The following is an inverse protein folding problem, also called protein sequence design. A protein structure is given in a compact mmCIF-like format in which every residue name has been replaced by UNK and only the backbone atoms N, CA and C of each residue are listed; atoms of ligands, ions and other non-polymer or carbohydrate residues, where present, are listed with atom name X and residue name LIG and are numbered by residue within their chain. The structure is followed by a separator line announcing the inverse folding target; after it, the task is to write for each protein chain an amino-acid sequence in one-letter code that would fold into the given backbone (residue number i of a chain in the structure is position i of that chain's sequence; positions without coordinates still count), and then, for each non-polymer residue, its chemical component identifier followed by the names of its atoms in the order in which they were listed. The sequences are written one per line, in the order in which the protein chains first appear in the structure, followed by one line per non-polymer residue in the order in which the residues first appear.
data_IF_895614399809
#
_entry.id   IF_895614399809
#
_cell.length_a   1.000
_cell.length_b   1.000
_cell.length_c   1.000
_cell.angle_alpha   90.00
_cell.angle_beta   90.00
_cell.angle_gamma   90.00
#
_symmetry.space_group_name_H-M   'P 1'
#
loop_
_entity.id
_entity.type
_entity.pdbx_description
1 polymer ?
#
# COMPACT_ATOMS: atom_id res chain seq x y z
N UNK A 1 16.72 -59.14 27.57
CA UNK A 1 17.37 -58.19 26.56
C UNK A 1 16.00 -58.45 25.56
N UNK A 2 15.08 -58.07 24.78
CA UNK A 2 14.69 -56.38 24.69
C UNK A 2 12.92 -56.59 24.23
N UNK A 3 12.05 -56.01 24.78
CA UNK A 3 11.48 -55.36 24.20
C UNK A 3 10.85 -53.44 24.19
N UNK A 4 10.91 -52.49 23.12
CA UNK A 4 9.71 -51.56 23.14
C UNK A 4 9.45 -51.77 22.17
N UNK A 5 8.41 -51.92 21.43
CA UNK A 5 7.68 -51.63 19.90
C UNK A 5 6.30 -51.83 20.02
N UNK A 6 5.76 -51.24 21.06
CA UNK A 6 4.43 -50.86 20.95
C UNK A 6 4.36 -49.20 21.79
N UNK A 7 5.41 -48.46 22.45
CA UNK A 7 5.43 -47.47 22.68
C UNK A 7 5.25 -46.37 21.36
N UNK A 8 6.15 -47.01 20.32
CA UNK A 8 6.46 -46.08 19.08
C UNK A 8 5.29 -45.97 18.22
N UNK A 9 4.59 -46.76 18.09
CA UNK A 9 3.21 -47.12 17.27
C UNK A 9 2.50 -46.36 17.63
N UNK A 10 2.19 -45.87 18.79
CA UNK A 10 1.28 -44.93 19.95
C UNK A 10 1.40 -43.69 19.65
N UNK A 11 2.61 -43.32 19.80
CA UNK A 11 3.29 -41.61 18.94
C UNK A 11 3.37 -41.15 17.64
N UNK A 12 3.34 -42.58 17.09
CA UNK A 12 2.94 -42.13 15.53
C UNK A 12 1.25 -42.05 15.24
N UNK A 13 0.37 -42.57 16.05
CA UNK A 13 -0.69 -42.56 15.47
C UNK A 13 -1.37 -41.14 16.29
N UNK A 14 -1.14 -40.85 17.42
CA UNK A 14 -0.83 -39.32 17.82
C UNK A 14 -0.73 -38.55 17.50
N UNK A 15 0.45 -38.46 16.22
CA UNK A 15 0.77 -37.25 15.16
C UNK A 15 -0.05 -37.65 14.15
N UNK A 16 -0.34 -38.64 13.71
CA UNK A 16 -1.61 -38.86 12.45
C UNK A 16 -2.58 -38.23 12.61
N UNK A 17 -3.23 -38.40 13.82
CA UNK A 17 -4.44 -38.10 14.55
C UNK A 17 -4.18 -36.55 14.56
N UNK A 18 -3.39 -36.34 15.07
CA UNK A 18 -3.23 -34.45 15.35
C UNK A 18 -2.99 -33.55 13.94
N UNK A 19 -2.55 -34.54 12.95
CA UNK A 19 -1.99 -33.65 11.57
C UNK A 19 -3.60 -33.77 10.96
N UNK A 20 -4.83 -34.92 11.40
CA UNK A 20 -6.06 -34.91 10.35
C UNK A 20 -7.03 -33.98 11.07
N UNK A 21 -6.62 -33.35 11.75
CA UNK A 21 -7.66 -32.50 11.93
C UNK A 21 -7.26 -30.73 12.24
N UNK A 22 -5.92 -30.38 12.14
CA UNK A 22 -6.23 -29.15 11.54
C UNK A 22 -7.13 -28.76 10.09
N UNK A 23 -8.71 -28.64 10.40
CA UNK A 23 -9.44 -28.23 9.09
C UNK A 23 -8.41 -26.44 9.03
N UNK A 24 -7.35 -26.75 8.14
CA UNK A 24 -6.77 -24.96 8.05
C UNK A 24 -8.42 -24.47 6.78
N UNK A 25 -9.50 -24.13 7.63
CA UNK A 25 -10.40 -22.81 6.90
C UNK A 25 -9.49 -22.62 6.00
N UNK A 26 -9.51 -22.87 4.51
CA UNK A 26 -8.96 -21.67 3.37
C UNK A 26 -9.10 -19.98 4.35
N UNK A 27 -8.03 -19.40 4.04
CA UNK A 27 -8.28 -18.31 4.66
C UNK A 27 -8.81 -17.22 3.90
N UNK A 28 -10.06 -16.61 4.31
CA UNK A 28 -10.54 -15.89 3.25
C UNK A 28 -9.46 -14.63 3.02
N UNK A 29 -9.42 -14.62 1.62
CA UNK A 29 -8.67 -13.41 0.87
C UNK A 29 -9.93 -12.28 0.51
N UNK A 30 -9.74 -11.59 0.56
CA UNK A 30 -10.61 -10.49 0.21
C UNK A 30 -10.05 -9.45 -0.46
N UNK A 31 -10.24 -8.95 -1.66
CA UNK A 31 -9.47 -7.91 -2.17
C UNK A 31 -10.22 -6.33 -1.65
N UNK A 32 -9.35 -5.66 -1.57
CA UNK A 32 -10.35 -4.05 -1.19
C UNK A 32 -9.32 -3.28 -2.03
N UNK A 33 -9.99 -3.30 -3.97
CA UNK A 33 -9.61 -3.04 -4.93
C UNK A 33 -10.64 -1.49 -4.54
N UNK A 34 -10.21 0.16 -4.59
CA UNK A 34 -10.50 1.24 -5.09
C UNK A 34 -9.97 1.82 -6.04
N UNK A 35 -11.33 2.42 -6.86
CA UNK A 35 -10.58 3.39 -8.01
C UNK A 35 -10.63 4.67 -7.35
N UNK A 36 -9.45 5.38 -7.23
CA UNK A 36 -9.64 6.87 -8.26
C UNK A 36 -10.11 7.76 -7.38
N UNK A 37 -9.40 9.22 -6.76
CA UNK A 37 -9.36 10.24 -6.33
C UNK A 37 -8.58 11.40 -7.26
N UNK A 38 -9.20 11.99 -7.44
CA UNK A 38 -8.54 13.38 -8.64
C UNK A 38 -9.34 14.44 -7.97
N UNK A 39 -8.36 15.08 -8.19
CA UNK A 39 -8.06 16.75 -8.26
C UNK A 39 -8.78 17.63 -9.53
N UNK A 40 -9.96 17.73 -9.42
CA UNK A 40 -10.29 18.78 -10.78
C UNK A 40 -9.54 19.74 -12.00
N UNK A 41 -9.54 19.81 -12.84
CA UNK A 41 -9.53 18.78 -14.63
C UNK A 41 -8.63 20.06 -15.47
N UNK A 42 -7.62 20.70 -14.19
CA UNK A 42 -6.67 21.59 -15.03
C UNK A 42 -5.03 21.26 -15.03
N UNK A 43 -4.80 20.29 -15.60
CA UNK A 43 -3.44 20.87 -15.65
C UNK A 43 -2.65 19.01 -16.19
N UNK A 44 -3.89 17.62 -16.11
CA UNK A 44 -2.61 16.42 -16.27
C UNK A 44 -2.43 16.11 -17.89
N UNK A 45 -1.38 15.43 -18.47
CA UNK A 45 -1.52 14.65 -19.23
C UNK A 45 -2.72 14.42 -20.17
N UNK A 46 -2.94 14.72 -21.39
CA UNK A 46 -4.19 14.08 -22.17
C UNK A 46 -4.06 12.47 -22.17
N UNK A 47 -5.40 11.81 -21.70
CA UNK A 47 -5.70 10.62 -21.77
C UNK A 47 -5.13 9.73 -20.23
N UNK A 48 -4.75 10.84 -19.46
CA UNK A 48 -4.34 10.53 -17.69
C UNK A 48 -5.61 9.76 -17.37
N UNK A 49 -6.63 10.34 -17.12
CA UNK A 49 -7.74 9.87 -16.43
C UNK A 49 -7.96 8.76 -16.95
N UNK A 50 -8.46 8.81 -18.51
CA UNK A 50 -8.69 7.09 -19.57
C UNK A 50 -7.43 6.23 -18.73
N UNK A 51 -6.34 6.42 -18.46
CA UNK A 51 -5.51 5.16 -18.65
C UNK A 51 -5.13 5.05 -16.81
N UNK A 52 -5.64 5.46 -15.63
CA UNK A 52 -5.90 5.56 -14.44
C UNK A 52 -7.39 4.63 -14.31
N UNK A 53 -8.42 4.82 -14.79
CA UNK A 53 -9.78 4.04 -15.24
C UNK A 53 -9.22 3.02 -15.63
N UNK A 54 -8.48 2.63 -16.38
CA UNK A 54 -8.14 1.33 -17.23
C UNK A 54 -7.63 0.53 -16.10
N UNK A 55 -6.24 1.05 -15.63
CA UNK A 55 -5.74 0.54 -14.94
C UNK A 55 -6.23 -0.20 -13.64
N UNK A 56 -7.16 0.29 -12.85
CA UNK A 56 -7.85 0.02 -11.62
C UNK A 56 -9.08 -0.97 -12.34
N UNK A 57 -9.91 -0.63 -13.66
CA UNK A 57 -10.77 -2.07 -14.04
C UNK A 57 -9.80 -3.25 -14.68
N UNK A 58 -8.46 -3.50 -14.86
CA UNK A 58 -7.31 -4.45 -15.06
C UNK A 58 -6.94 -5.00 -13.81
N UNK A 59 -6.79 -4.44 -12.97
CA UNK A 59 -6.23 -4.71 -11.62
C UNK A 59 -7.42 -5.57 -10.84
N UNK A 60 -8.95 -5.06 -10.93
CA UNK A 60 -10.01 -5.82 -10.67
C UNK A 60 -10.61 -7.02 -11.34
N UNK A 61 -9.78 -7.02 -12.79
CA UNK A 61 -10.70 -8.31 -13.65
C UNK A 61 -9.24 -9.16 -13.49
N UNK A 62 -7.76 -8.81 -13.14
CA UNK A 62 -6.96 -9.48 -12.45
C UNK A 62 -7.48 -10.41 -11.43
N UNK A 63 -7.62 -9.95 -10.35
CA UNK A 63 -8.40 -10.78 -9.41
C UNK A 63 -9.70 -11.18 -9.20
N UNK A 64 -10.61 -10.74 -10.18
CA UNK A 64 -11.85 -11.68 -10.59
C UNK A 64 -11.63 -12.89 -11.10
N UNK A 65 -10.66 -12.79 -12.02
CA UNK A 65 -10.14 -14.29 -12.88
C UNK A 65 -9.51 -15.16 -12.14
N UNK A 66 -9.24 -15.08 -10.56
CA UNK A 66 -8.17 -15.89 -9.95
C UNK A 66 -9.52 -16.46 -9.32
N UNK A 67 -11.05 -16.26 -9.04
CA UNK A 67 -11.48 -16.77 -8.07
C UNK A 67 -11.21 -17.34 -6.50
N UNK A 68 -10.11 -16.64 -6.39
CA UNK A 68 -9.41 -16.59 -4.86
C UNK A 68 -9.56 -15.76 -3.79
N UNK A 69 -10.15 -14.89 -5.13
CA UNK A 69 -10.48 -13.33 -4.09
C UNK A 69 -11.63 -13.00 -4.26
N UNK A 70 -12.63 -12.80 -3.06
CA UNK A 70 -13.73 -12.16 -2.51
C UNK A 70 -13.79 -10.96 -3.57
N UNK A 71 -15.02 -11.09 -4.29
CA UNK A 71 -14.98 -9.70 -5.05
C UNK A 71 -15.50 -8.24 -4.50
N UNK A 72 -15.32 -7.47 -4.00
CA UNK A 72 -15.49 -6.32 -3.26
C UNK A 72 -14.55 -5.22 -3.87
N UNK A 73 -15.28 -4.92 -5.11
CA UNK A 73 -15.14 -3.80 -5.57
C UNK A 73 -15.87 -2.55 -4.95
N UNK A 74 -15.73 -2.10 -3.86
CA UNK A 74 -16.96 -1.68 -3.16
C UNK A 74 -16.84 -0.23 -2.90
N UNK A 75 -16.56 0.84 -3.94
CA UNK A 75 -16.48 1.88 -3.74
C UNK A 75 -17.60 3.04 -4.77
N UNK A 76 -17.84 2.29 -5.73
CA UNK A 76 -18.54 2.77 -7.16
C UNK A 76 -17.85 3.50 -8.15
N UNK A 77 -18.12 4.59 -9.00
CA UNK A 77 -17.58 5.14 -10.09
C UNK A 77 -16.20 6.09 -9.09
N UNK A 78 -16.55 6.18 -8.29
CA UNK A 78 -16.03 7.48 -7.53
C UNK A 78 -15.24 7.32 -6.37
N UNK A 79 -13.99 7.45 -5.92
CA UNK A 79 -13.69 7.63 -4.27
C UNK A 79 -14.34 8.36 -3.92
N UNK A 80 -15.07 8.16 -2.79
CA UNK A 80 -16.42 8.81 -1.59
C UNK A 80 -16.22 8.25 -0.41
N UNK A 81 -15.37 9.10 0.69
CA UNK A 81 -14.97 8.68 1.97
C UNK A 81 -15.95 7.82 2.58
N UNK A 82 -17.38 7.83 2.40
CA UNK A 82 -18.20 6.63 3.15
C UNK A 82 -17.80 5.21 2.55
N UNK A 83 -17.86 5.25 1.35
CA UNK A 83 -17.50 4.54 0.64
C UNK A 83 -16.24 3.36 1.15
N UNK A 84 -15.09 4.28 1.05
CA UNK A 84 -13.83 4.08 1.64
C UNK A 84 -13.58 3.27 3.23
N UNK A 85 -14.56 4.04 4.19
CA UNK A 85 -14.44 3.48 5.41
C UNK A 85 -15.52 2.16 5.79
N UNK A 86 -16.65 2.42 4.88
CA UNK A 86 -17.40 1.10 5.16
C UNK A 86 -16.68 -0.18 4.45
N UNK A 87 -16.00 0.10 3.59
CA UNK A 87 -15.55 -1.12 3.05
C UNK A 87 -14.40 -1.67 4.13
N UNK A 88 -13.27 -0.79 4.61
CA UNK A 88 -12.46 -1.37 5.98
C UNK A 88 -13.05 -1.73 6.78
N UNK A 89 -14.51 -0.65 7.28
CA UNK A 89 -14.79 -1.98 8.24
C UNK A 89 -15.63 -2.70 8.06
N UNK A 90 -16.03 -3.33 6.93
CA UNK A 90 -16.45 -4.83 6.46
C UNK A 90 -15.25 -5.93 6.23
N UNK A 91 -14.29 -5.51 5.89
CA UNK A 91 -12.99 -5.99 5.97
C UNK A 91 -12.65 -6.45 7.84
N UNK A 92 -12.67 -5.30 8.37
CA UNK A 92 -12.43 -5.91 10.40
C UNK A 92 -13.59 -6.29 10.86
N UNK A 93 -14.56 -6.09 10.68
CA UNK A 93 -15.70 -6.94 10.80
C UNK A 93 -15.61 -8.82 10.90
N UNK A 94 -15.75 -8.98 12.15
CA UNK A 94 -15.09 -9.91 12.83
C UNK A 94 -16.56 -11.11 11.93
N UNK A 95 -17.58 -10.82 11.24
CA UNK A 95 -18.77 -11.66 11.19
C UNK A 95 -18.46 -12.01 9.48
N UNK A 96 -17.25 -11.09 8.60
CA UNK A 96 -17.24 -11.53 7.71
C UNK A 96 -16.37 -12.46 7.02
N UNK A 97 -15.57 -12.80 8.53
CA UNK A 97 -14.62 -13.82 7.42
C UNK A 97 -13.54 -13.07 6.80
N UNK A 98 -13.13 -12.15 6.33
CA UNK A 98 -12.04 -11.53 5.92
C UNK A 98 -10.91 -11.98 6.60
N UNK A 99 -10.09 -12.67 6.42
CA UNK A 99 -8.34 -12.96 7.26
C UNK A 99 -7.53 -11.76 6.61
N UNK A 100 -7.20 -12.02 5.12
CA UNK A 100 -6.74 -10.73 4.42
C UNK A 100 -7.55 -9.43 3.51
N UNK A 101 -6.43 -8.53 3.64
CA UNK A 101 -7.45 -7.32 2.85
C UNK A 101 -5.70 -6.94 1.67
N UNK A 102 -6.15 -6.44 0.23
CA UNK A 102 -5.29 -6.03 -0.48
C UNK A 102 -5.93 -4.90 -0.82
N UNK A 103 -5.11 -3.34 -0.93
CA UNK A 103 -5.28 -2.23 -0.83
C UNK A 103 -4.59 -1.90 -2.32
N UNK A 104 -5.69 -1.11 -3.62
CA UNK A 104 -4.93 -0.78 -4.75
C UNK A 104 -5.18 0.96 -4.56
N UNK A 105 -4.70 2.15 -4.88
CA UNK A 105 -4.94 2.95 -4.98
C UNK A 105 -4.77 3.52 -6.77
N UNK A 106 -4.91 4.64 -6.74
CA UNK A 106 -4.54 5.86 -8.38
C UNK A 106 -5.08 7.41 -8.21
N UNK A 107 -4.74 8.19 -7.69
CA UNK A 107 -5.09 9.45 -7.99
C UNK A 107 -4.29 10.33 -7.66
N UNK A 108 -5.21 11.70 -6.80
CA UNK A 108 -4.16 12.91 -7.02
C UNK A 108 -3.33 13.13 -4.79
N UNK A 109 -2.57 13.57 -4.55
CA UNK A 109 -2.43 13.32 -3.07
C UNK A 109 -3.08 15.05 -2.33
N UNK A 110 -3.65 14.87 -1.15
CA UNK A 110 -3.99 16.25 -0.47
C UNK A 110 -3.31 16.48 1.05
N UNK A 111 -2.24 17.28 0.80
CA UNK A 111 -2.24 17.72 2.29
C UNK A 111 -3.11 18.21 2.83
N UNK A 112 -3.28 18.05 4.33
CA UNK A 112 -4.48 19.23 4.87
C UNK A 112 -3.17 19.85 6.17
N UNK A 113 -2.83 20.83 5.77
CA UNK A 113 -1.78 21.72 6.00
C UNK A 113 -2.65 21.89 7.75
N UNK A 114 -1.61 22.56 8.63
CA UNK A 114 -2.25 22.17 9.95
C UNK A 114 -1.37 21.65 11.03
N UNK A 115 -1.83 21.33 12.38
CA UNK A 115 -0.98 20.62 13.30
C UNK A 115 -1.11 18.97 13.49
N UNK A 116 -0.13 18.28 12.96
CA UNK A 116 1.31 18.65 13.36
C UNK A 116 1.96 19.52 12.26
N UNK A 117 2.44 20.53 12.51
CA UNK A 117 3.08 21.22 10.85
C UNK A 117 4.55 20.33 10.72
N UNK A 118 5.01 20.90 9.21
CA UNK A 118 4.54 21.63 8.50
C UNK A 118 3.29 21.25 7.38
N UNK A 119 2.56 20.37 7.03
CA UNK A 119 1.41 19.82 6.35
C UNK A 119 0.80 18.84 6.81
N UNK A 120 0.57 19.27 8.18
CA UNK A 120 -0.37 18.16 9.19
C UNK A 120 -0.38 16.74 8.44
N UNK A 121 -1.99 16.08 8.18
CA UNK A 121 -2.45 15.29 7.72
C UNK A 121 -1.89 14.64 6.00
N UNK A 122 -1.96 13.69 6.13
CA UNK A 122 -1.83 13.27 4.43
C UNK A 122 -3.12 12.64 3.72
N UNK A 123 -3.52 12.75 3.02
CA UNK A 123 -4.82 12.26 2.05
C UNK A 123 -4.74 12.02 0.98
N UNK A 124 -5.70 11.85 0.51
CA UNK A 124 -6.36 11.32 -0.79
C UNK A 124 -7.01 12.23 -1.32
N UNK A 125 -7.40 13.16 -2.12
CA UNK A 125 -9.00 13.38 -3.21
C UNK A 125 -9.87 12.74 -2.90
N UNK A 126 -10.90 12.84 -2.39
CA UNK A 126 -12.28 12.42 -2.81
C UNK A 126 -12.91 13.01 -3.42
N UNK A 127 -14.05 11.93 -4.14
CA UNK A 127 -15.13 12.73 -4.96
C UNK A 127 -15.94 13.95 -4.11
N UNK A 128 -16.26 15.08 -4.49
CA UNK A 128 -16.90 16.15 -3.58
C UNK A 128 -16.39 16.83 -2.52
N UNK A 129 -14.85 16.50 -2.42
CA UNK A 129 -14.22 16.87 -1.29
C UNK A 129 -14.70 16.15 -0.17
N UNK A 130 -14.93 15.00 -0.31
CA UNK A 130 -14.51 14.03 0.55
C UNK A 130 -13.45 13.23 0.98
N UNK A 131 -12.34 14.06 1.14
CA UNK A 131 -10.63 13.56 1.06
C UNK A 131 -10.38 12.57 2.30
N UNK A 132 -9.79 11.81 1.95
CA UNK A 132 -9.34 10.38 2.73
C UNK A 132 -8.15 10.40 3.10
N UNK A 133 -7.95 10.96 4.66
CA UNK A 133 -6.96 11.29 5.07
C UNK A 133 -6.23 10.35 6.28
N UNK A 134 -5.11 9.85 6.11
CA UNK A 134 -4.19 8.81 7.13
C UNK A 134 -4.98 8.68 8.56
N UNK A 135 -5.33 9.44 9.19
CA UNK A 135 -6.17 9.18 10.66
C UNK A 135 -6.98 8.62 10.58
N UNK A 136 -8.23 8.86 9.17
CA UNK A 136 -9.31 8.58 8.73
C UNK A 136 -9.06 6.80 9.03
N UNK A 137 -7.77 6.66 7.20
CA UNK A 137 -7.68 5.06 7.03
C UNK A 137 -6.97 4.63 8.56
N UNK A 138 -6.06 5.16 9.30
CA UNK A 138 -5.76 4.32 10.43
C UNK A 138 -6.88 3.85 11.40
N UNK A 139 -8.00 4.92 11.63
CA UNK A 139 -8.95 4.73 12.60
C UNK A 139 -10.27 3.38 12.02
N UNK A 140 -9.98 2.98 10.75
CA UNK A 140 -10.84 2.39 9.87
C UNK A 140 -10.35 1.15 9.53
N UNK A 141 -8.90 1.05 9.32
CA UNK A 141 -8.24 -0.32 8.93
C UNK A 141 -7.47 -0.54 10.35
N UNK A 142 -7.66 -0.22 11.00
CA UNK A 142 -6.96 -0.92 12.88
C UNK A 142 -8.04 -0.78 14.12
N UNK A 143 -9.06 -0.49 13.48
CA UNK A 143 -9.90 -0.32 14.79
C UNK A 143 -11.56 -1.07 14.13
N UNK A 144 -12.35 -1.90 14.66
CA UNK A 144 -13.94 -1.69 14.48
C UNK A 144 -14.57 -1.04 15.28
N UNK A 145 -15.25 -0.19 14.49
CA UNK A 145 -16.63 0.43 14.95
C UNK A 145 -17.94 -0.72 15.38
N UNK A 146 -18.03 -1.11 16.59
CA UNK A 146 -18.79 -1.26 16.49
C UNK A 146 -20.86 -0.81 16.56
N UNK A 147 -21.27 -1.49 15.48
CA UNK A 147 -22.70 -0.62 15.54
C UNK A 147 -23.55 -0.40 16.95
N UNK A 148 -24.70 0.48 16.95
CA UNK A 148 -25.53 0.69 18.09
C UNK A 148 -25.98 -0.92 18.59
N UNK A 149 -26.43 -1.41 20.00
CA UNK A 149 -26.49 0.10 20.89
C UNK A 149 -24.95 0.42 21.16
N UNK A 150 -24.03 -0.08 21.02
CA UNK A 150 -22.51 -0.26 21.75
C UNK A 150 -21.72 0.82 21.37
N UNK A 151 -21.75 1.61 19.93
CA UNK A 151 -21.29 2.59 19.42
C UNK A 151 -19.57 3.21 20.00
N UNK A 152 -19.14 1.85 20.14
CA UNK A 152 -17.49 2.24 20.76
C UNK A 152 -16.62 1.81 19.59
N UNK A 153 -15.15 2.03 19.63
CA UNK A 153 -13.84 1.37 18.86
C UNK A 153 -13.43 0.49 19.12
N UNK A 154 -13.27 -0.80 18.68
CA UNK A 154 -12.16 -1.75 19.42
C UNK A 154 -10.98 -1.83 18.56
N UNK A 155 -9.67 -1.76 18.93
CA UNK A 155 -8.49 -2.05 18.12
C UNK A 155 -8.70 -3.46 17.66
N UNK A 156 -7.76 -3.77 16.36
CA UNK A 156 -7.96 -4.83 16.01
C UNK A 156 -6.59 -5.19 15.39
N UNK A 157 -6.28 -5.97 14.97
CA UNK A 157 -4.74 -6.33 13.77
C UNK A 157 -5.51 -6.47 12.52
N UNK A 158 -4.84 -5.08 12.09
CA UNK A 158 -4.88 -4.56 10.77
C UNK A 158 -4.91 -5.85 9.67
N UNK A 159 -5.62 -6.27 8.99
CA UNK A 159 -6.54 -7.24 8.25
C UNK A 159 -5.80 -6.67 6.31
N UNK A 160 -5.45 -5.05 6.68
CA UNK A 160 -4.37 -5.12 5.68
C UNK A 160 -2.73 -5.51 5.22
N UNK A 161 -3.08 -6.74 4.54
CA UNK A 161 -1.96 -7.45 4.84
C UNK A 161 -0.69 -7.14 3.35
N UNK A 162 -1.88 -6.41 2.23
CA UNK A 162 -0.58 -5.26 1.25
C UNK A 162 -1.67 -4.59 0.83
N UNK A 163 -1.01 -2.80 0.44
CA UNK A 163 -1.96 -1.98 -0.09
C UNK A 163 -0.34 -1.19 -1.08
N UNK A 164 -0.96 -1.16 -2.27
CA UNK A 164 -0.39 -0.51 -3.41
C UNK A 164 -0.84 0.46 -3.64
N UNK A 165 -0.04 1.75 -3.25
CA UNK A 165 -0.75 3.05 -3.50
C UNK A 165 -0.16 3.92 -4.58
N UNK A 166 -0.76 4.50 -6.02
CA UNK A 166 0.04 5.05 -6.67
C UNK A 166 -0.56 6.56 -6.91
N UNK A 167 0.08 7.35 -5.67
CA UNK A 167 -0.94 8.44 -6.05
C UNK A 167 0.56 9.59 -5.54
N UNK A 168 0.38 10.82 -5.67
CA UNK A 168 1.05 11.94 -5.10
C UNK A 168 1.72 10.94 -3.41
N UNK A 169 2.66 11.59 -3.34
CA UNK A 169 2.86 11.69 -1.87
C UNK A 169 2.99 11.16 -0.81
N UNK A 170 2.64 9.65 -0.67
CA UNK A 170 2.11 8.61 0.40
C UNK A 170 2.46 7.51 0.82
N UNK A 171 4.34 7.52 0.35
CA UNK A 171 5.41 6.91 1.41
C UNK A 171 5.87 6.68 2.29
N UNK A 172 6.25 8.82 2.43
CA UNK A 172 6.82 9.13 3.26
C UNK A 172 7.60 10.22 3.62
N UNK A 173 6.51 11.27 3.66
CA UNK A 173 6.73 12.86 3.37
C UNK A 173 6.91 13.02 5.30
N UNK A 174 7.05 12.06 6.11
CA UNK A 174 7.60 12.57 7.51
C UNK A 174 8.33 11.29 7.72
N UNK A 175 9.32 11.50 8.60
CA UNK A 175 10.14 10.90 8.85
C UNK A 175 10.90 12.02 10.94
N UNK A 176 10.32 10.80 11.45
CA UNK A 176 10.39 11.10 12.91
C UNK A 176 12.15 10.10 13.12
N UNK A 177 13.06 11.52 13.97
CA UNK A 177 13.78 11.02 14.54
C UNK A 177 13.22 9.94 15.95
N UNK A 178 14.00 9.03 16.56
CA UNK A 178 13.73 8.23 17.32
C UNK A 178 13.40 9.10 18.54
N UNK A 179 13.47 10.78 18.72
CA UNK A 179 13.60 11.16 19.99
C UNK A 179 11.76 11.85 19.60
N UNK A 180 10.98 11.50 18.53
CA UNK A 180 9.76 12.21 17.80
C UNK A 180 10.30 13.65 17.07
N UNK A 181 11.34 13.79 17.03
CA UNK A 181 11.65 15.29 15.99
C UNK A 181 11.38 15.00 14.66
N UNK A 182 10.75 16.16 14.09
CA UNK A 182 10.43 16.18 12.40
C UNK A 182 11.79 16.45 11.83
N UNK A 183 12.09 15.64 10.96
CA UNK A 183 12.99 16.15 9.85
C UNK A 183 12.87 16.52 8.44
N UNK A 184 13.48 17.54 8.12
CA UNK A 184 13.28 18.06 6.47
C UNK A 184 14.04 17.45 5.70
N UNK A 185 13.62 16.89 4.88
CA UNK A 185 14.95 17.12 3.36
C UNK A 185 14.38 17.35 2.62
N UNK A 186 15.22 18.66 2.37
CA UNK A 186 14.79 19.67 1.12
C UNK A 186 14.56 18.45 -0.34
N UNK A 187 13.53 18.72 -1.22
CA UNK A 187 13.19 17.82 -2.48
C UNK A 187 12.40 16.71 -2.28
N UNK A 188 12.54 15.77 -0.68
CA UNK A 188 11.32 14.88 -0.85
C UNK A 188 10.69 16.14 0.36
N UNK A 189 10.52 16.23 1.12
CA UNK A 189 9.36 16.47 2.31
C UNK A 189 8.99 18.22 2.09
N UNK A 190 9.70 18.95 1.55
CA UNK A 190 9.86 20.40 0.88
C UNK A 190 9.93 20.48 -0.23
N UNK A 191 9.47 21.24 -1.44
CA UNK A 191 10.48 21.57 -2.69
C UNK A 191 11.97 22.31 -2.65
N UNK A 192 12.62 21.70 -3.14
CA UNK A 192 14.12 22.53 -3.09
C UNK A 192 14.18 23.40 -4.25
N UNK A 193 15.11 24.60 -4.56
CA UNK A 193 14.83 25.67 -5.81
C UNK A 193 15.02 25.24 -6.78
N UNK A 194 16.38 23.90 -6.88
CA UNK A 194 16.59 22.99 -8.01
C UNK A 194 17.22 21.76 -7.11
N UNK A 195 17.24 20.75 -8.47
CA UNK A 195 17.77 19.46 -8.06
C UNK A 195 19.41 19.17 -7.56
N UNK A 196 19.86 18.54 -7.10
CA UNK A 196 20.83 18.65 -6.17
C UNK A 196 21.68 16.95 -6.85
N UNK A 197 22.75 16.42 -6.87
CA UNK A 197 23.24 15.76 -7.18
C UNK A 197 24.18 15.33 -6.48
N UNK A 198 24.51 14.00 -5.78
CA UNK A 198 23.57 13.21 -5.53
C UNK A 198 22.31 13.77 -4.71
N UNK A 199 21.64 12.54 -5.21
CA UNK A 199 19.76 12.45 -5.00
C UNK A 199 19.66 12.93 -3.05
N UNK A 200 18.69 13.86 -2.47
CA UNK A 200 18.17 13.74 -0.81
C UNK A 200 18.39 12.49 -0.46
N UNK A 201 19.19 11.97 0.47
CA UNK A 201 19.06 10.67 1.15
C UNK A 201 18.15 10.97 2.27
N UNK A 202 17.34 9.91 2.50
CA UNK A 202 16.49 10.20 4.09
C UNK A 202 17.10 9.22 4.57
N UNK A 203 17.94 9.77 6.02
CA UNK A 203 19.03 8.91 6.69
C UNK A 203 17.76 7.81 8.04
N UNK A 204 16.14 8.03 7.79
CA UNK A 204 15.13 8.36 8.66
C UNK A 204 14.82 6.66 8.90
N UNK A 205 14.50 6.04 9.47
CA UNK A 205 14.16 4.49 10.09
C UNK A 205 12.23 4.55 10.20
N UNK A 206 11.72 5.41 10.36
CA UNK A 206 10.27 5.56 10.56
C UNK A 206 9.70 6.23 9.28
N UNK A 207 8.00 5.99 9.38
CA UNK A 207 7.35 6.25 8.23
C UNK A 207 5.85 6.91 8.27
N UNK A 208 6.22 7.47 9.41
CA UNK A 208 4.65 7.97 10.26
C UNK A 208 4.70 7.63 11.46
N UNK A 209 3.73 8.64 12.47
CA UNK A 209 3.76 8.80 13.53
C UNK A 209 2.71 8.65 14.75
N UNK A 210 2.23 8.47 15.79
CA UNK A 210 1.16 8.56 16.55
C UNK A 210 1.27 10.26 17.06
N UNK A 211 0.32 10.67 16.68
CA UNK A 211 0.32 12.07 17.05
C UNK A 211 -0.31 12.70 18.37
N UNK A 212 -1.71 11.46 18.71
CA UNK A 212 -1.98 11.59 19.54
C UNK A 212 -2.26 9.77 20.71
N UNK A 213 -1.41 9.33 20.80
CA UNK A 213 -1.90 7.90 21.89
C UNK A 213 -3.27 7.75 22.51
N UNK A 214 -3.74 9.17 23.37
CA UNK A 214 -4.60 8.84 24.04
C UNK A 214 -5.70 8.90 24.37
N UNK A 215 -6.20 9.44 22.18
CA UNK A 215 -7.43 9.44 21.72
C UNK A 215 -8.03 7.90 21.28
N UNK A 216 -9.40 7.74 20.98
CA UNK A 216 -9.41 6.45 20.94
C UNK A 216 -10.59 6.54 19.64
N UNK A 217 -10.11 6.12 18.65
CA UNK A 217 -8.95 5.54 18.23
C UNK A 217 -7.53 6.44 18.15
N UNK A 218 -6.31 6.34 18.35
CA UNK A 218 -4.79 7.32 18.40
C UNK A 218 -5.38 8.18 16.65
N UNK A 219 -5.14 9.34 16.77
CA UNK A 219 -4.60 9.86 15.94
C UNK A 219 -3.19 9.92 15.22
N UNK A 220 -3.13 9.43 13.78
CA UNK A 220 -1.77 9.29 13.48
C UNK A 220 -1.41 10.29 12.10
N UNK A 221 -0.06 10.32 11.68
CA UNK A 221 0.10 10.91 10.26
C UNK A 221 1.13 9.08 9.43
N UNK A 222 1.02 9.89 8.24
CA UNK A 222 1.64 8.91 7.19
C UNK A 222 0.69 7.44 6.68
N UNK A 223 1.11 7.90 5.51
CA UNK A 223 0.15 6.46 4.81
C UNK A 223 0.50 5.08 5.33
N UNK A 224 1.50 5.17 5.49
CA UNK A 224 2.21 3.88 5.56
C UNK A 224 2.02 2.92 6.90
N UNK A 225 2.29 4.29 7.89
CA UNK A 225 1.64 3.76 9.27
C UNK A 225 0.04 3.49 9.40
N UNK A 226 -0.65 4.54 8.93
CA UNK A 226 -2.17 4.11 8.64
C UNK A 226 -2.79 2.94 8.06
N UNK A 227 -2.32 2.29 6.84
CA UNK A 227 -2.52 0.87 6.65
C UNK A 227 -2.11 0.34 7.12
N UNK A 228 -1.15 0.13 7.39
CA UNK A 228 -0.32 -1.26 8.21
C UNK A 228 -0.39 -1.45 10.03
N UNK A 229 -1.10 -0.53 10.34
CA UNK A 229 -1.06 -0.31 12.03
C UNK A 229 0.22 -0.17 12.71
N UNK A 230 1.65 -0.17 11.58
CA UNK A 230 2.77 -0.43 12.14
C UNK A 230 3.85 1.01 12.01
N UNK A 231 4.45 0.98 13.10
CA UNK A 231 5.77 2.39 13.04
C UNK A 231 6.85 1.65 12.88
N UNK A 232 6.95 -0.02 12.57
CA UNK A 232 8.44 -0.43 13.03
C UNK A 232 8.75 -1.06 11.20
N UNK A 233 8.02 -0.45 10.68
CA UNK A 233 8.28 -1.23 9.17
C UNK A 233 9.87 -0.73 8.58
N UNK A 234 10.05 -2.27 8.11
CA UNK A 234 11.26 -2.11 7.09
C UNK A 234 11.38 -0.63 6.01
N UNK A 235 12.40 0.21 6.01
CA UNK A 235 12.16 1.19 4.76
C UNK A 235 12.57 0.82 3.50
N UNK A 236 13.00 -0.41 3.67
CA UNK A 236 13.19 -0.67 2.58
C UNK A 236 13.07 -2.31 2.31
N UNK A 237 11.83 -2.31 2.25
CA UNK A 237 11.13 -3.72 2.26
C UNK A 237 11.55 -4.75 1.33
N UNK A 238 11.89 -3.80 -0.02
CA UNK A 238 12.50 -4.67 -1.18
C UNK A 238 13.96 -5.87 -1.12
N UNK A 239 15.01 -4.78 -0.46
CA UNK A 239 16.35 -5.37 -0.37
C UNK A 239 16.42 -5.58 0.96
N UNK A 240 15.85 -4.88 1.86
CA UNK A 240 15.64 -5.59 3.61
C UNK A 240 14.54 -5.80 3.84
N UNK A 241 13.65 -6.79 3.62
CA UNK A 241 12.31 -7.07 4.26
C UNK A 241 12.58 -7.53 5.61
N UNK A 242 11.53 -7.06 6.27
CA UNK A 242 11.31 -7.33 8.05
C UNK A 242 10.53 -8.82 7.98
N UNK A 243 9.64 -9.04 8.76
CA UNK A 243 9.49 -10.64 9.18
C UNK A 243 7.64 -10.25 9.24
N UNK A 244 6.97 -8.86 9.02
CA UNK A 244 5.83 -8.49 9.25
C UNK A 244 4.50 -9.02 8.63
N UNK A 245 3.81 -9.30 8.40
CA UNK A 245 2.60 -9.85 7.94
C UNK A 245 1.73 -8.48 7.02
N UNK A 246 2.60 -7.46 6.75
CA UNK A 246 2.17 -6.09 5.43
C UNK A 246 3.32 -5.74 4.78
N UNK A 247 3.08 -5.36 3.71
CA UNK A 247 3.54 -4.54 2.56
C UNK A 247 3.07 -3.54 2.87
N UNK A 248 3.07 -2.48 2.25
CA UNK A 248 2.78 -1.36 1.80
C UNK A 248 4.23 -0.73 0.36
N UNK A 249 3.50 -0.26 -0.30
CA UNK A 249 4.25 0.30 -1.81
C UNK A 249 3.48 1.80 -2.12
N UNK A 250 4.35 2.60 -2.13
CA UNK A 250 4.03 4.04 -2.55
C UNK A 250 5.19 4.45 -2.66
N UNK A 251 4.66 6.24 -2.72
CA UNK A 251 5.44 6.83 -3.11
C UNK A 251 5.84 8.23 -2.39
N UNK A 252 7.21 8.29 -2.39
CA UNK A 252 7.86 9.00 -1.17
C UNK A 252 6.88 10.67 -1.72
N UNK A 253 6.90 11.06 -2.40
CA UNK A 253 6.36 12.14 -3.23
C UNK A 253 5.72 12.24 -4.24
N UNK A 254 5.57 12.78 -5.08
CA UNK A 254 4.78 13.09 -6.57
C UNK A 254 5.04 11.48 -7.39
N UNK A 255 4.00 11.28 -7.74
CA UNK A 255 4.03 9.74 -8.85
C UNK A 255 3.95 10.25 -9.93
N UNK A 256 5.15 9.62 -10.53
CA UNK A 256 4.19 9.90 -12.57
C UNK A 256 2.81 9.72 -12.96
N UNK A 257 3.00 10.25 -13.66
CA UNK A 257 1.43 10.42 -14.62
C UNK A 257 1.48 8.83 -14.93
N UNK A 258 0.19 8.33 -15.07
CA UNK A 258 0.04 6.85 -15.49
C UNK A 258 0.66 7.00 -17.35
N UNK A 259 0.32 7.79 -18.03
CA UNK A 259 0.20 7.90 -19.47
C UNK A 259 1.87 7.90 -19.64
N UNK A 260 2.69 8.21 -18.94
CA UNK A 260 4.33 8.39 -18.68
C UNK A 260 4.55 10.20 -20.16
N UNK A 261 4.08 11.32 -20.04
CA UNK A 261 4.18 11.59 -21.18
C UNK A 261 5.56 12.30 -21.41
N UNK A 262 6.55 11.76 -20.54
CA UNK A 262 8.15 11.71 -20.92
C UNK A 262 8.45 10.55 -21.63
N UNK A 263 7.95 9.17 -21.81
CA UNK A 263 7.80 8.31 -22.93
C UNK A 263 8.88 7.63 -22.66
N UNK A 264 9.17 6.94 -21.35
CA UNK A 264 10.16 5.75 -21.27
C UNK A 264 10.11 4.54 -22.39
N UNK A 265 10.36 4.54 -23.20
CA UNK A 265 10.47 3.08 -24.35
C UNK A 265 9.23 3.35 -24.97
N UNK A 266 8.59 4.57 -24.63
CA UNK A 266 6.98 4.71 -25.69
C UNK A 266 6.32 4.05 -24.77
N UNK A 267 6.46 3.01 -23.20
CA UNK A 267 5.44 2.60 -22.78
C UNK A 267 4.79 3.61 -21.69
N UNK A 268 3.44 3.20 -21.13
CA UNK A 268 3.16 3.93 -20.23
C UNK A 268 3.02 3.42 -18.90
N UNK A 269 3.33 4.56 -17.33
CA UNK A 269 3.37 4.01 -16.27
C UNK A 269 2.21 2.96 -15.97
N UNK A 270 0.97 3.18 -16.04
CA UNK A 270 0.25 2.34 -16.25
C UNK A 270 0.12 0.96 -16.18
N UNK A 271 1.11 0.12 -16.81
CA UNK A 271 1.34 -1.36 -17.59
C UNK A 271 2.41 -1.75 -16.03
N UNK A 272 3.32 -0.90 -15.12
CA UNK A 272 3.98 -1.30 -14.11
C UNK A 272 2.90 -1.95 -12.84
N UNK A 273 1.72 -1.50 -12.45
CA UNK A 273 0.87 -1.62 -11.79
C UNK A 273 0.14 -3.23 -12.37
N UNK A 274 0.04 -3.03 -13.44
CA UNK A 274 -0.64 -4.41 -14.06
C UNK A 274 0.03 -5.46 -14.38
N UNK A 275 1.37 -5.78 -14.52
CA UNK A 275 2.29 -6.68 -14.46
C UNK A 275 2.59 -6.56 -13.73
N UNK A 276 2.66 -6.25 -12.41
CA UNK A 276 2.94 -6.02 -10.74
C UNK A 276 1.61 -7.42 -10.65
N UNK A 277 0.66 -6.74 -10.85
CA UNK A 277 -0.80 -7.78 -10.67
C UNK A 277 -0.91 -9.49 -11.05
N UNK A 278 -0.63 -8.86 -12.01
CA UNK A 278 -0.63 -10.45 -12.77
C UNK A 278 0.90 -11.64 -12.28
N UNK A 279 1.59 -10.88 -12.29
CA UNK A 279 2.99 -11.55 -11.95
C UNK A 279 2.71 -12.07 -10.27
N UNK A 280 1.74 -11.40 -9.42
CA UNK A 280 2.01 -11.51 -7.72
C UNK A 280 0.53 -12.81 -8.14
N UNK A 281 -0.14 -12.74 -8.39
CA UNK A 281 -1.79 -13.64 -8.60
C UNK A 281 -1.05 -14.97 -9.45
N UNK A 282 -0.12 -15.12 -9.70
CA UNK A 282 0.58 -16.26 -10.42
C UNK A 282 -0.43 -16.33 -11.86
N UNK A 283 -0.70 -15.54 -12.95
CA UNK A 283 -1.65 -15.48 -14.10
C UNK A 283 -0.11 -15.34 -15.39
N UNK A 284 0.87 -14.71 -14.95
CA UNK A 284 2.15 -14.52 -15.56
C UNK A 284 3.24 -15.48 -15.27
N UNK A 285 2.92 -16.49 -14.14
CA UNK A 285 3.96 -17.24 -13.51
C UNK A 285 3.61 -18.73 -13.31
N UNK A 286 3.10 -18.75 -14.46
CA UNK A 286 2.45 -20.77 -14.48
C UNK A 286 1.45 -21.23 -13.27
N UNK A 287 0.51 -19.87 -12.63
CA UNK A 287 -0.47 -20.61 -11.61
C UNK A 287 0.35 -20.28 -10.54
N UNK A 288 1.91 -19.95 -10.10
CA UNK A 288 2.45 -19.77 -8.57
C UNK A 288 2.21 -18.22 -9.12
N UNK A 289 1.62 -18.07 -7.79
CA UNK A 289 1.74 -16.63 -6.66
C UNK A 289 3.09 -16.72 -6.74
N UNK A 290 3.45 -15.02 -7.06
CA UNK A 290 4.97 -14.51 -6.41
C UNK A 290 5.04 -13.63 -5.55
N UNK A 291 6.11 -13.41 -4.71
CA UNK A 291 6.32 -12.51 -3.82
C UNK A 291 6.36 -10.90 -4.17
N UNK A 292 5.75 -10.31 -3.33
CA UNK A 292 5.92 -8.74 -4.17
C UNK A 292 7.22 -8.22 -4.82
N UNK A 293 8.73 -8.67 -3.82
CA UNK A 293 9.49 -8.33 -4.72
C UNK A 293 9.99 -8.60 -6.26
N UNK A 294 9.53 -10.17 -6.40
CA UNK A 294 9.80 -10.63 -7.68
C UNK A 294 8.35 -9.98 -8.68
N UNK A 295 7.60 -9.55 -8.17
CA UNK A 295 6.08 -9.45 -9.10
C UNK A 295 6.91 -7.27 -9.68
N UNK A 296 7.30 -6.90 -8.51
CA UNK A 296 7.90 -5.67 -8.39
C UNK A 296 9.42 -5.91 -9.73
N UNK A 297 10.20 -6.73 -9.68
CA UNK A 297 10.84 -7.02 -11.12
C UNK A 297 10.50 -7.33 -11.82
N UNK A 298 9.49 -8.07 -11.95
CA UNK A 298 8.49 -8.93 -13.45
C UNK A 298 8.24 -7.95 -13.85
N UNK A 299 7.46 -6.67 -13.32
CA UNK A 299 6.79 -5.15 -13.33
C UNK A 299 7.90 -4.24 -14.11
N UNK A 300 9.14 -4.15 -13.38
CA UNK A 300 9.97 -3.71 -14.09
C UNK A 300 10.52 -4.17 -15.37
N UNK A 301 10.97 -5.19 -15.64
CA UNK A 301 11.55 -6.01 -17.02
C UNK A 301 10.50 -5.87 -17.65
N UNK A 302 8.97 -5.78 -17.71
CA UNK A 302 8.00 -5.52 -18.53
C UNK A 302 7.89 -4.26 -19.24
N UNK A 303 8.00 -3.08 -18.51
CA UNK A 303 7.80 -1.92 -18.84
C UNK A 303 9.30 -1.55 -19.25
N UNK A 304 10.33 -1.32 -18.58
CA UNK A 304 11.11 -0.99 -19.05
C UNK A 304 11.82 -1.36 -19.41
N UNK A 305 12.26 -2.62 -19.54
CA UNK A 305 13.29 -3.71 -20.91
C UNK A 305 13.74 -5.19 -20.01
N UNK A 306 14.40 -5.78 -20.35
CA UNK A 306 14.76 -7.15 -19.79
C UNK A 306 16.21 -6.68 -19.02
N UNK A 307 16.91 -5.92 -19.05
CA UNK A 307 17.87 -5.48 -17.87
C UNK A 307 17.50 -5.03 -16.54
N UNK A 308 16.19 -4.51 -16.82
CA UNK A 308 15.96 -3.96 -15.04
C UNK A 308 15.03 -4.97 -14.57
N UNK A 309 15.35 -4.54 -12.60
CA UNK A 309 14.46 -5.08 -11.82
C UNK A 309 13.99 -3.81 -11.28
N UNK A 310 13.05 -3.75 -10.10
CA UNK A 310 12.70 -2.76 -9.19
C UNK A 310 13.97 -1.91 -8.95
N UNK A 311 14.54 -2.69 -8.17
CA UNK A 311 15.79 -2.07 -6.91
C UNK A 311 16.77 -0.71 -7.99
N UNK A 312 17.04 -1.33 -9.30
CA UNK A 312 17.49 -0.55 -10.74
C UNK A 312 16.92 0.16 -11.69
N UNK A 313 15.55 0.78 -11.84
CA UNK A 313 14.81 1.17 -11.85
C UNK A 313 14.20 2.76 -11.69
N UNK A 314 13.78 3.66 -12.82
CA UNK A 314 13.93 4.90 -12.52
C UNK A 314 12.49 4.95 -10.96
N UNK A 315 11.69 4.06 -11.00
CA UNK A 315 10.42 4.13 -10.04
C UNK A 315 11.97 4.37 -8.28
N UNK A 316 12.77 3.47 -8.29
CA UNK A 316 13.16 2.61 -7.24
C UNK A 316 14.38 4.08 -7.17
N UNK A 317 14.94 4.27 -7.65
CA UNK A 317 16.46 5.32 -7.99
C UNK A 317 15.30 6.70 -7.71
N UNK A 318 14.41 7.13 -8.20
CA UNK A 318 13.58 8.15 -8.58
C UNK A 318 14.22 9.16 -9.11
N UNK A 319 13.47 10.20 -9.27
CA UNK A 319 13.68 10.78 -9.93
C UNK A 319 13.21 12.92 -9.75
N UNK A 320 13.72 13.94 -10.67
CA UNK A 320 13.23 15.05 -9.89
C UNK A 320 12.30 15.34 -10.69
N UNK A 321 11.17 16.12 -10.27
CA UNK A 321 10.23 16.29 -11.00
C UNK A 321 9.61 17.87 -9.95
N UNK A 322 9.72 18.72 -11.44
CA UNK A 322 8.92 20.14 -10.88
C UNK A 322 7.67 20.32 -10.98
N UNK A 323 7.04 20.72 -9.86
CA UNK A 323 5.84 20.78 -9.45
C UNK A 323 5.64 22.10 -9.33
N UNK A 324 4.89 22.83 -10.52
CA UNK A 324 3.78 24.44 -10.15
C UNK A 324 2.93 24.70 -9.61
N UNK A 325 2.23 23.04 -9.07
CA UNK A 325 0.91 23.34 -8.99
C UNK A 325 0.24 22.63 -7.54
N UNK A 326 1.37 21.89 -7.17
CA UNK A 326 1.77 21.36 -5.78
C UNK A 326 2.00 21.97 -4.52
N UNK A 327 1.58 22.32 -3.54
CA UNK A 327 1.79 23.94 -2.28
C UNK A 327 2.62 24.26 -2.79
N UNK A 328 4.01 24.92 -2.25
CA UNK A 328 4.92 25.91 -2.96
C UNK A 328 5.77 25.02 -4.29
N UNK A 329 5.40 25.55 -5.29
CA UNK A 329 5.97 25.46 -6.29
C UNK A 329 7.39 24.62 -6.08
N UNK A 330 8.26 24.16 -7.12
CA UNK A 330 9.60 23.78 -7.15
C UNK A 330 9.97 22.40 -7.17
N UNK A 331 11.31 21.96 -7.18
CA UNK A 331 12.19 20.78 -7.75
C UNK A 331 11.77 19.65 -6.50
N UNK A 332 10.71 18.38 -6.95
CA UNK A 332 10.53 17.59 -5.74
C UNK A 332 11.74 15.94 -6.28
N UNK A 333 11.97 15.67 -5.49
CA UNK A 333 12.71 14.46 -5.83
C UNK A 333 11.88 12.90 -5.26
N UNK A 334 10.72 12.54 -6.26
CA UNK A 334 10.39 11.66 -6.29
C UNK A 334 10.50 9.95 -5.99
N UNK A 335 10.38 8.82 -5.53
CA UNK A 335 10.62 7.75 -5.88
C UNK A 335 9.74 6.31 -5.29
N UNK A 336 9.83 5.68 -5.46
CA UNK A 336 8.80 4.56 -5.24
C UNK A 336 9.62 4.06 -3.72
N UNK A 337 8.57 3.38 -3.18
CA UNK A 337 9.25 2.70 -2.11
C UNK A 337 8.70 1.52 -1.65
N UNK A 338 8.96 0.32 -0.85
CA UNK A 338 8.60 -0.94 -0.43
C UNK A 338 8.67 -0.52 1.07
N UNK A 339 7.75 -0.62 1.95
CA UNK A 339 7.51 -0.90 3.03
C UNK A 339 7.29 -1.96 4.12
N UNK A 340 7.79 -2.34 4.97
CA UNK A 340 7.35 -3.88 5.39
C UNK A 340 8.14 -5.08 5.08
N UNK A 341 7.64 -5.85 4.51
CA UNK A 341 7.91 -7.41 4.03
C UNK A 341 7.64 -7.50 2.64
N UNK A 342 8.73 -7.26 1.77
CA UNK A 342 8.78 -7.71 0.16
C UNK A 342 8.87 -9.06 0.31
N UNK A 343 8.84 -9.80 0.67
CA UNK A 343 8.96 -11.56 0.60
C UNK A 343 7.31 -12.06 0.61
N UNK A 344 6.62 -11.31 1.40
CA UNK A 344 4.77 -11.61 1.15
C UNK A 344 4.42 -12.02 0.00
N UNK A 345 3.88 -13.32 -0.18
CA UNK A 345 3.07 -13.44 -1.28
C UNK A 345 1.75 -13.42 -1.22
N UNK A 346 0.71 -13.05 -1.94
CA UNK A 346 -0.40 -12.50 -2.06
C UNK A 346 -1.27 -13.94 -1.58
N UNK A 347 -2.29 -13.72 -1.05
CA UNK A 347 -3.00 -15.17 -0.70
C UNK A 347 -3.84 -15.77 -1.80
N UNK A 348 -4.28 -17.17 -1.50
CA UNK A 348 -4.60 -17.94 -2.55
C UNK A 348 -5.91 -18.31 -1.97
#
# INVERSE_FOLDING_TARGET
MRKPCIATCALLLLFAVAASTLDVKSAAATKVAVQWGHLAPSGYPAGEGEAESWICNEIYWVFYNTGTWGSSNAYGTYTQLGYVFQVLQYCQSPNNGVTWATAWWVGDFKPKGGNPQPFGYLGFYGHNGQDIFDYDVYKYANYYLWPPPNSWWQPISSKQYFAFIWTCANGGLYWYTSNGDWYNVPGITSPAPSPTYPPPANPNTKYGFVVNPYSTPPTVVGMPLAWTGSSSLSIDGYNSPDYGSYCYVGWETISPWMVNPTGYNGMQYKWFPYYFYRYALGIDNYGVHANIKSSLDYAARMVFGSGYNFGNSKLASGEWVNSTGIGPGGWWYSRMRVFGNGNLILPY
#
